data_IF_685438048116
#
_entry.id   IF_685438048116
#
_cell.length_a   1.000
_cell.length_b   1.000
_cell.length_c   1.000
_cell.angle_alpha   90.00
_cell.angle_beta   90.00
_cell.angle_gamma   90.00
#
_symmetry.space_group_name_H-M   'P 1'
#
loop_
_entity.id
_entity.type
_entity.pdbx_description
1 polymer ?
#
# COMPACT_ATOMS: atom_id res chain seq x y z
N UNK A 1 -7.29 -2.22 19.71
CA UNK A 1 -6.93 -0.74 18.49
C UNK A 1 -6.39 -1.62 17.34
N UNK A 2 -4.62 -1.62 18.65
CA UNK A 2 -3.44 -1.95 17.67
C UNK A 2 -3.78 -3.34 16.43
N UNK A 3 -4.17 -4.08 16.82
CA UNK A 3 -3.94 -5.64 16.34
C UNK A 3 -4.43 -5.53 15.09
N UNK A 4 -5.90 -4.24 14.67
CA UNK A 4 -6.26 -4.13 13.35
C UNK A 4 -6.10 -3.55 12.24
N UNK A 5 -4.60 -2.72 12.92
CA UNK A 5 -4.22 -1.54 12.11
C UNK A 5 -3.31 -2.44 10.58
N UNK A 6 -2.43 -3.50 10.92
CA UNK A 6 -1.58 -4.07 10.45
C UNK A 6 -2.61 -5.09 9.26
N UNK A 7 -3.52 -5.51 9.51
CA UNK A 7 -4.41 -6.44 8.73
C UNK A 7 -4.91 -5.31 7.61
N UNK A 8 -5.46 -4.15 7.70
CA UNK A 8 -6.33 -3.05 7.14
C UNK A 8 -4.89 -2.33 6.44
N UNK A 9 -3.80 -2.39 6.50
CA UNK A 9 -3.07 -1.91 6.39
C UNK A 9 -2.19 -2.89 4.76
N UNK A 10 -2.36 -4.22 5.03
CA UNK A 10 -2.66 -5.04 4.17
C UNK A 10 -3.25 -5.18 3.02
N UNK A 11 -4.60 -4.72 3.57
CA UNK A 11 -5.46 -4.53 2.65
C UNK A 11 -5.66 -3.48 1.19
N UNK A 12 -5.28 -2.54 2.38
CA UNK A 12 -4.86 -0.79 1.39
C UNK A 12 -4.48 -1.12 0.61
N UNK A 13 -2.92 -1.88 1.04
CA UNK A 13 -1.79 -2.06 0.18
C UNK A 13 -1.98 -2.48 -1.30
N UNK A 14 -2.97 -3.84 -1.36
CA UNK A 14 -3.32 -4.75 -2.26
C UNK A 14 -4.64 -3.69 -3.12
N UNK A 15 -5.35 -2.77 -2.69
CA UNK A 15 -5.85 -1.69 -2.84
C UNK A 15 -5.69 -0.93 -3.91
N UNK A 16 -4.47 -0.54 -3.19
CA UNK A 16 -3.60 0.66 -3.97
C UNK A 16 -3.16 0.37 -5.19
N UNK A 17 -2.36 -0.89 -5.30
CA UNK A 17 -1.45 -1.36 -6.34
C UNK A 17 -2.75 -1.77 -7.25
N UNK A 18 -3.66 -2.36 -6.98
CA UNK A 18 -4.83 -2.68 -7.89
C UNK A 18 -5.47 -1.27 -8.42
N UNK A 19 -5.09 -0.44 -8.35
CA UNK A 19 -6.21 0.89 -8.19
C UNK A 19 -4.64 1.59 -9.36
N UNK A 20 -4.08 1.39 -8.92
CA UNK A 20 -2.40 1.64 -9.74
C UNK A 20 -2.42 1.45 -11.41
N UNK A 21 -3.03 -0.03 -11.31
CA UNK A 21 -2.87 -1.26 -12.24
C UNK A 21 -3.58 -0.91 -13.15
N UNK A 22 -4.86 -0.43 -12.35
CA UNK A 22 -6.25 -0.30 -13.42
C UNK A 22 -5.96 0.93 -14.19
N UNK A 23 -5.11 2.16 -13.30
CA UNK A 23 -5.06 3.38 -13.83
C UNK A 23 -4.15 3.35 -15.09
N UNK A 24 -3.31 2.32 -14.85
CA UNK A 24 -2.17 2.13 -16.12
C UNK A 24 -3.33 1.35 -17.22
N UNK A 25 -4.02 0.46 -17.07
CA UNK A 25 -4.52 -0.48 -18.18
C UNK A 25 -5.69 0.81 -18.64
N UNK A 26 -6.10 1.48 -18.13
CA UNK A 26 -7.44 2.78 -19.02
C UNK A 26 -6.64 3.68 -19.08
N UNK A 27 -5.15 4.04 -19.31
CA UNK A 27 -4.29 5.05 -20.03
C UNK A 27 -4.72 6.50 -19.09
N UNK A 28 -4.99 6.56 -17.94
CA UNK A 28 -5.50 7.23 -17.00
C UNK A 28 -3.83 7.78 -16.71
N UNK A 29 -2.94 8.67 -16.93
CA UNK A 29 -1.31 8.52 -17.09
C UNK A 29 -1.66 9.58 -15.92
N UNK A 30 -2.12 10.97 -15.34
CA UNK A 30 -2.07 11.27 -13.87
C UNK A 30 -2.63 10.24 -13.08
N UNK A 31 -3.49 9.91 -12.91
CA UNK A 31 -4.50 8.63 -11.98
C UNK A 31 -2.70 7.84 -11.71
N UNK A 32 -1.82 7.40 -12.95
CA UNK A 32 -0.92 6.23 -12.70
C UNK A 32 0.28 6.76 -12.25
N UNK A 33 0.46 8.20 -12.05
CA UNK A 33 1.60 8.73 -11.44
C UNK A 33 1.36 8.79 -9.92
N UNK A 34 0.01 10.02 -9.89
CA UNK A 34 -0.35 10.04 -8.61
C UNK A 34 -0.47 8.87 -7.69
N UNK A 35 -1.35 7.65 -8.14
CA UNK A 35 -1.64 6.07 -7.71
C UNK A 35 -0.45 5.15 -6.96
N UNK A 36 0.80 5.56 -8.09
CA UNK A 36 2.07 4.68 -8.38
C UNK A 36 2.68 5.36 -6.91
N UNK A 37 2.66 6.74 -7.36
CA UNK A 37 3.35 7.35 -5.68
C UNK A 37 2.79 7.01 -4.33
N UNK A 38 1.73 6.72 -4.16
CA UNK A 38 0.84 6.69 -2.86
C UNK A 38 0.86 5.05 -2.85
N UNK A 39 0.92 4.01 -3.84
CA UNK A 39 1.19 2.63 -4.06
C UNK A 39 2.62 2.19 -3.22
N UNK A 40 3.44 3.23 -3.63
CA UNK A 40 4.98 3.30 -3.18
C UNK A 40 4.68 3.39 -1.74
N UNK A 41 4.30 4.60 -1.11
CA UNK A 41 4.38 5.06 -0.13
C UNK A 41 3.40 4.27 1.02
N UNK A 42 2.35 3.88 0.72
CA UNK A 42 2.02 2.41 1.25
C UNK A 42 2.18 1.30 1.43
N UNK A 43 2.74 0.70 0.27
CA UNK A 43 3.55 -0.88 0.57
C UNK A 43 5.01 -0.28 1.41
N UNK A 44 5.48 0.82 1.17
CA UNK A 44 6.80 1.03 2.44
C UNK A 44 6.10 1.02 3.72
N UNK A 45 5.47 1.54 4.08
CA UNK A 45 4.65 1.52 5.64
C UNK A 45 4.19 0.34 5.82
N UNK A 46 2.83 -0.71 4.70
CA UNK A 46 2.40 -1.71 5.62
C UNK A 46 4.28 -2.80 5.21
N UNK A 47 4.83 -2.86 4.57
CA UNK A 47 6.25 -3.80 4.87
C UNK A 47 7.32 -3.10 6.10
N UNK A 48 7.10 -2.30 6.56
CA UNK A 48 7.58 -1.53 7.79
C UNK A 48 7.10 -1.99 8.96
N UNK A 49 5.45 -2.01 9.17
CA UNK A 49 4.64 -2.69 9.90
C UNK A 49 4.31 -4.14 9.56
N UNK A 50 4.57 -5.03 9.04
CA UNK A 50 4.69 -5.87 9.14
C UNK A 50 5.85 -6.45 9.88
N UNK A 51 6.88 -6.04 9.16
CA UNK A 51 8.47 -6.29 9.82
C UNK A 51 8.56 -6.02 11.02
N UNK A 52 7.95 -5.00 11.40
CA UNK A 52 7.74 -4.32 13.18
C UNK A 52 7.27 -5.48 13.79
N UNK A 53 6.33 -5.88 13.66
CA UNK A 53 5.02 -7.20 13.81
C UNK A 53 5.60 -8.31 13.93
N UNK A 54 6.56 -9.28 13.24
CA UNK A 54 7.18 -10.22 13.29
C UNK A 54 8.50 -10.63 13.27
N UNK A 55 9.17 -9.43 13.37
CA UNK A 55 10.69 -9.18 14.08
C UNK A 55 11.02 -8.28 15.30
N UNK A 56 9.57 -7.18 15.32
CA UNK A 56 10.17 -6.19 16.47
C UNK A 56 11.45 -4.89 15.79
N UNK A 57 10.83 -4.14 15.20
CA UNK A 57 11.31 -2.40 15.11
C UNK A 57 11.22 -2.24 16.71
N UNK A 58 10.51 -2.21 16.80
CA UNK A 58 9.86 -1.74 18.79
C UNK A 58 10.92 -3.10 19.82
#
# INVERSE_FOLDING_TARGET
MEYFMVPLLVLISIFSVWGTIYNKKTGNKPGFIIGGVFTLGVVGVTLLALYDMFVGIQ
#
